data_IF_257856038377
#
_entry.id   IF_257856038377
#
_cell.length_a   1.000
_cell.length_b   1.000
_cell.length_c   1.000
_cell.angle_alpha   90.00
_cell.angle_beta   90.00
_cell.angle_gamma   90.00
#
_symmetry.space_group_name_H-M   'P 1'
#
loop_
_entity.id
_entity.type
_entity.pdbx_description
1 polymer ?
#
# COMPACT_ATOMS: atom_id res chain seq x y z
N UNK A 1 48.50 -12.76 5.55
CA UNK A 1 47.49 -14.33 6.79
C UNK A 1 46.32 -14.12 7.03
N UNK A 2 45.34 -14.29 5.89
CA UNK A 2 44.56 -15.50 5.41
C UNK A 2 43.29 -16.07 6.33
N UNK A 3 42.11 -15.95 5.80
CA UNK A 3 40.97 -16.96 6.23
C UNK A 3 40.29 -17.35 7.43
N UNK A 4 38.94 -16.96 7.58
CA UNK A 4 37.88 -17.82 6.74
C UNK A 4 37.13 -16.73 7.10
N UNK A 5 36.21 -16.55 5.70
CA UNK A 5 35.03 -16.28 5.36
C UNK A 5 34.31 -17.17 4.84
N UNK A 6 32.83 -17.49 4.60
CA UNK A 6 31.95 -18.55 4.02
C UNK A 6 31.92 -19.92 4.04
N UNK A 7 30.78 -19.80 4.52
CA UNK A 7 29.93 -21.34 4.11
C UNK A 7 28.74 -20.63 4.21
N UNK A 8 27.48 -20.97 3.82
CA UNK A 8 27.56 -22.46 2.73
C UNK A 8 26.68 -21.65 1.84
N UNK A 9 26.52 -21.43 0.79
CA UNK A 9 24.93 -21.65 -0.24
C UNK A 9 25.70 -21.92 -1.78
N UNK A 10 25.63 -23.33 -2.31
CA UNK A 10 26.13 -23.67 -3.24
C UNK A 10 25.15 -25.34 -3.75
N UNK A 11 24.36 -25.07 -4.72
CA UNK A 11 23.77 -25.66 -5.80
C UNK A 11 23.41 -27.22 -5.34
N UNK A 12 21.92 -27.14 -5.74
CA UNK A 12 22.01 -28.17 -6.50
C UNK A 12 21.02 -27.68 -8.33
N UNK A 13 21.79 -27.99 -9.03
CA UNK A 13 21.15 -27.52 -10.38
C UNK A 13 20.61 -29.02 -11.23
N UNK A 14 19.13 -29.23 -11.92
CA UNK A 14 18.98 -29.71 -12.91
C UNK A 14 19.07 -31.11 -12.83
N UNK A 15 17.20 -31.39 -13.03
CA UNK A 15 16.33 -32.54 -13.72
C UNK A 15 15.55 -31.93 -14.47
N UNK A 16 15.51 -31.72 -15.43
CA UNK A 16 14.03 -31.45 -16.66
C UNK A 16 13.60 -33.18 -17.33
N UNK A 17 12.57 -33.11 -17.05
CA UNK A 17 11.60 -34.15 -17.38
C UNK A 17 9.91 -33.60 -18.17
N UNK A 18 10.27 -33.26 -19.51
CA UNK A 18 9.05 -32.86 -20.50
C UNK A 18 7.65 -33.92 -20.25
N UNK A 19 6.45 -33.47 -19.90
CA UNK A 19 5.29 -34.28 -19.78
C UNK A 19 4.05 -33.79 -19.39
N UNK A 20 3.11 -33.37 -20.49
CA UNK A 20 1.89 -32.40 -20.08
C UNK A 20 0.78 -33.27 -20.22
N UNK A 21 0.07 -33.01 -19.48
CA UNK A 21 -1.45 -33.68 -19.74
C UNK A 21 -2.08 -34.37 -18.41
N UNK A 22 -2.57 -34.10 -17.57
CA UNK A 22 -4.30 -34.80 -16.92
C UNK A 22 -3.77 -35.40 -15.74
N UNK A 23 -4.11 -34.87 -14.74
CA UNK A 23 -4.65 -35.49 -13.56
C UNK A 23 -5.69 -35.19 -12.84
N UNK A 24 -6.88 -35.38 -12.77
CA UNK A 24 -7.67 -35.41 -11.98
C UNK A 24 -7.59 -36.61 -10.89
N UNK A 25 -7.11 -37.05 -9.51
CA UNK A 25 -7.02 -38.07 -8.53
C UNK A 25 -7.69 -37.56 -7.66
N UNK A 26 -8.55 -38.08 -7.57
CA UNK A 26 -9.89 -38.59 -6.10
C UNK A 26 -8.81 -39.60 -5.44
N UNK A 27 -8.38 -39.36 -4.03
CA UNK A 27 -7.89 -40.76 -3.29
C UNK A 27 -8.06 -39.75 -1.88
N UNK A 28 -8.98 -40.97 -1.43
CA UNK A 28 -9.03 -41.79 0.02
C UNK A 28 -8.89 -40.84 1.45
N UNK A 29 -8.97 -40.22 2.37
CA UNK A 29 -9.22 -40.26 3.69
C UNK A 29 -8.51 -41.64 4.35
N UNK A 30 -7.43 -40.75 5.12
CA UNK A 30 -6.71 -41.37 6.53
C UNK A 30 -5.96 -40.43 6.75
N UNK A 31 -5.92 -40.35 7.85
CA UNK A 31 -5.67 -39.35 9.16
C UNK A 31 -4.22 -39.59 9.75
N UNK A 32 -4.07 -38.15 9.47
CA UNK A 32 -2.27 -38.30 10.47
C UNK A 32 -2.51 -36.55 10.40
N UNK A 33 -2.72 -36.14 11.79
CA UNK A 33 -3.21 -34.65 12.53
C UNK A 33 -1.21 -33.92 12.15
N UNK A 34 -0.69 -33.96 11.28
CA UNK A 34 0.87 -33.09 10.82
C UNK A 34 0.57 -32.09 9.89
N UNK A 35 -0.71 -31.13 9.05
CA UNK A 35 -0.64 -30.58 8.50
C UNK A 35 -1.36 -29.44 8.84
N UNK A 36 -0.55 -28.47 9.75
CA UNK A 36 -1.06 -27.40 10.25
C UNK A 36 -1.00 -26.77 8.60
N UNK A 37 -2.47 -26.61 7.84
CA UNK A 37 -2.61 -25.48 6.78
C UNK A 37 -1.69 -24.24 7.25
N UNK A 38 -0.73 -23.61 6.21
CA UNK A 38 -0.16 -22.86 6.35
C UNK A 38 -0.90 -21.70 5.88
N UNK A 39 -2.19 -21.67 6.55
CA UNK A 39 -3.07 -20.49 5.93
C UNK A 39 -3.85 -20.11 7.00
N UNK A 40 -3.79 -21.11 8.64
CA UNK A 40 -4.40 -21.18 9.63
C UNK A 40 -3.82 -19.63 10.80
N UNK A 41 -4.21 -18.85 10.69
CA UNK A 41 -3.88 -17.40 11.42
C UNK A 41 -4.03 -17.60 13.06
N UNK A 42 -3.33 -17.92 13.71
CA UNK A 42 -3.51 -18.63 15.06
C UNK A 42 -3.73 -17.66 16.13
N UNK A 43 -4.08 -16.27 16.06
CA UNK A 43 -4.63 -15.28 16.74
C UNK A 43 -3.69 -14.83 18.32
N UNK A 44 -2.37 -15.23 18.12
CA UNK A 44 -1.55 -14.94 19.27
C UNK A 44 -1.16 -13.59 19.66
N UNK A 45 -1.44 -12.47 18.16
CA UNK A 45 -0.84 -11.76 18.53
C UNK A 45 -2.06 -10.47 17.79
N UNK A 46 -2.93 -10.62 18.34
CA UNK A 46 -4.29 -9.96 17.46
C UNK A 46 -4.60 -8.81 16.80
N UNK A 47 -3.63 -7.97 17.43
CA UNK A 47 -3.81 -6.35 17.04
C UNK A 47 -2.52 -6.30 16.19
N UNK A 48 -2.32 -5.11 15.00
CA UNK A 48 -1.45 -4.86 14.06
C UNK A 48 0.17 -4.10 14.66
N UNK A 49 0.88 -5.10 14.45
CA UNK A 49 1.59 -5.28 13.44
C UNK A 49 1.75 -6.91 13.53
N UNK A 50 0.90 -7.39 14.37
CA UNK A 50 1.10 -9.09 14.39
C UNK A 50 2.23 -9.82 14.71
N UNK A 51 2.96 -9.10 15.40
CA UNK A 51 4.30 -9.23 15.96
C UNK A 51 4.99 -8.28 17.14
N UNK A 52 5.21 -9.34 18.20
CA UNK A 52 5.91 -8.64 19.47
C UNK A 52 6.86 -7.81 18.84
N UNK A 53 6.36 -6.59 18.86
CA UNK A 53 7.05 -5.36 18.40
C UNK A 53 7.81 -4.69 19.42
N UNK A 54 8.82 -3.84 19.51
CA UNK A 54 9.51 -2.96 20.36
C UNK A 54 8.68 -2.25 19.36
N UNK A 55 7.99 -1.28 20.38
CA UNK A 55 7.12 -0.21 20.82
C UNK A 55 8.27 1.22 20.37
N UNK A 56 9.35 0.76 19.98
CA UNK A 56 10.65 1.87 20.27
C UNK A 56 10.79 2.86 19.18
N UNK A 57 10.89 4.14 19.45
CA UNK A 57 11.19 5.12 18.09
C UNK A 57 12.23 4.48 17.51
N UNK A 58 11.98 4.65 16.24
CA UNK A 58 12.81 3.93 14.64
C UNK A 58 13.17 5.50 13.91
N UNK A 59 13.85 5.52 12.96
CA UNK A 59 14.16 6.64 12.24
C UNK A 59 13.44 6.71 11.12
N UNK A 60 12.28 5.90 10.56
CA UNK A 60 11.35 5.50 9.69
C UNK A 60 9.65 5.93 10.27
N UNK A 61 9.20 6.73 9.38
CA UNK A 61 8.00 6.96 9.50
C UNK A 61 6.96 7.26 8.07
N UNK A 62 5.75 7.24 8.08
CA UNK A 62 5.21 7.95 6.62
C UNK A 62 4.67 9.28 7.64
N UNK A 63 4.87 10.15 6.67
CA UNK A 63 3.91 11.64 6.87
C UNK A 63 2.51 11.20 6.80
N UNK A 64 1.80 12.38 7.87
CA UNK A 64 0.30 11.77 7.97
C UNK A 64 -0.63 12.45 6.75
N UNK A 65 -0.13 13.11 6.00
CA UNK A 65 -0.56 13.65 4.92
C UNK A 65 -0.17 12.14 3.76
N UNK A 66 -1.61 11.83 2.76
CA UNK A 66 -1.66 11.25 1.44
C UNK A 66 -1.93 12.04 0.49
N UNK A 67 -1.05 11.58 -0.68
CA UNK A 67 -1.21 12.47 -1.90
C UNK A 67 -1.85 11.86 -3.13
N UNK A 68 -3.41 12.08 -3.48
CA UNK A 68 -4.09 11.19 -4.33
C UNK A 68 -3.96 11.80 -6.09
N UNK A 69 -3.16 11.22 -6.82
CA UNK A 69 -3.25 11.41 -8.07
C UNK A 69 -4.04 11.08 -9.10
N UNK A 70 -5.13 10.74 -8.87
CA UNK A 70 -5.95 9.96 -9.66
C UNK A 70 -5.82 8.29 -10.13
N UNK A 71 -6.25 7.81 -10.61
CA UNK A 71 -6.36 6.54 -11.80
C UNK A 71 -5.83 5.41 -10.43
N UNK A 72 -6.48 5.73 -9.16
CA UNK A 72 -6.17 4.77 -7.80
C UNK A 72 -4.80 5.20 -7.33
N UNK A 73 -3.73 6.13 -7.73
CA UNK A 73 -2.52 6.12 -7.03
C UNK A 73 -2.79 7.20 -6.21
N UNK A 74 -2.11 6.68 -5.17
CA UNK A 74 -1.89 7.26 -3.66
C UNK A 74 -0.52 7.01 -2.99
N UNK A 75 0.25 8.06 -2.66
CA UNK A 75 1.61 8.47 -2.02
C UNK A 75 1.25 8.79 -0.91
N UNK A 76 2.57 8.19 -0.39
CA UNK A 76 2.95 8.68 0.71
C UNK A 76 4.17 8.94 1.25
N UNK A 77 4.76 10.08 1.43
CA UNK A 77 6.38 10.53 1.50
C UNK A 77 6.26 9.64 2.97
N UNK A 78 8.15 9.23 2.83
CA UNK A 78 8.72 8.58 4.02
C UNK A 78 9.56 9.66 4.85
N UNK A 79 9.30 10.15 6.26
CA UNK A 79 9.99 10.97 6.88
C UNK A 79 11.32 10.04 7.47
N UNK A 80 12.52 10.74 7.93
CA UNK A 80 13.61 10.51 8.63
C UNK A 80 13.72 11.36 9.52
N UNK A 81 13.89 10.28 10.92
CA UNK A 81 14.32 11.07 12.20
C UNK A 81 15.01 10.18 13.29
N UNK A 82 16.15 10.71 13.07
CA UNK A 82 17.08 9.75 13.66
C UNK A 82 17.52 10.76 15.13
N UNK A 83 17.43 11.94 15.27
CA UNK A 83 17.50 12.39 16.73
C UNK A 83 16.90 12.27 17.81
N UNK A 84 17.24 11.72 18.87
CA UNK A 84 16.63 11.59 19.92
C UNK A 84 16.09 9.71 19.39
N UNK A 85 16.12 9.24 18.43
CA UNK A 85 16.24 7.76 18.09
C UNK A 85 17.63 6.77 19.09
N UNK A 86 17.83 5.86 19.90
CA UNK A 86 18.23 5.64 20.47
C UNK A 86 18.63 3.77 20.55
N UNK A 87 17.45 3.29 19.70
CA UNK A 87 16.88 2.18 19.65
C UNK A 87 17.76 1.39 18.33
N UNK A 88 17.77 -0.23 17.81
CA UNK A 88 18.64 -0.65 17.35
C UNK A 88 17.58 0.11 15.72
N UNK A 89 16.06 0.26 15.77
CA UNK A 89 15.75 0.44 14.72
C UNK A 89 15.82 1.97 14.26
N UNK A 90 16.84 2.77 14.73
CA UNK A 90 17.58 4.37 14.36
C UNK A 90 18.74 4.05 13.70
N UNK A 91 19.48 3.06 13.71
CA UNK A 91 20.50 2.53 12.58
C UNK A 91 20.37 1.48 11.59
N UNK A 92 18.86 0.61 11.23
CA UNK A 92 19.03 -0.34 10.48
C UNK A 92 18.36 0.47 9.37
N UNK A 93 18.21 0.06 7.94
CA UNK A 93 18.25 -0.12 6.74
C UNK A 93 16.18 -0.68 6.78
N UNK A 94 15.47 0.03 6.13
CA UNK A 94 14.10 0.36 5.69
C UNK A 94 13.74 -1.05 4.65
N UNK A 95 13.77 -2.36 5.64
CA UNK A 95 13.55 -3.45 4.67
C UNK A 95 12.53 -3.65 4.08
N UNK A 96 11.42 -3.65 4.46
CA UNK A 96 9.74 -3.83 4.69
C UNK A 96 9.03 -3.41 5.25
N UNK A 97 7.69 -2.28 4.59
CA UNK A 97 6.45 -2.19 5.00
C UNK A 97 5.56 -3.25 4.88
N UNK A 98 4.62 -3.07 5.97
CA UNK A 98 3.30 -3.60 6.00
C UNK A 98 2.35 -2.82 6.32
N UNK A 99 1.55 -2.75 5.59
CA UNK A 99 0.18 -1.69 5.42
C UNK A 99 -0.88 -3.29 6.50
N UNK A 100 -1.74 -2.58 7.30
CA UNK A 100 -2.50 -3.09 8.07
C UNK A 100 -3.71 -2.89 7.02
N UNK A 101 -4.48 -3.89 6.72
CA UNK A 101 -5.78 -3.95 5.23
C UNK A 101 -6.42 -4.42 6.10
N UNK A 102 -7.99 -4.09 5.08
CA UNK A 102 -9.18 -4.55 4.93
C UNK A 102 -8.77 -6.07 4.32
N UNK A 103 -9.17 -6.96 4.96
CA UNK A 103 -9.02 -8.71 4.59
C UNK A 103 -10.09 -8.82 3.13
N UNK A 104 -11.14 -7.76 3.21
CA UNK A 104 -12.29 -7.71 2.31
C UNK A 104 -11.32 -7.42 0.72
N UNK A 105 -10.57 -6.84 0.53
CA UNK A 105 -9.61 -6.81 -0.32
C UNK A 105 -8.80 -8.62 -0.72
N UNK A 106 -8.74 -9.47 0.24
CA UNK A 106 -8.32 -10.52 0.03
C UNK A 106 -9.49 -11.90 -0.72
N UNK A 107 -9.17 -13.02 -0.82
CA UNK A 107 -9.90 -13.71 -1.73
C UNK A 107 -10.81 -13.27 -2.85
N UNK A 108 -10.80 -12.04 -3.77
CA UNK A 108 -11.42 -11.58 -4.73
C UNK A 108 -10.12 -12.44 -5.74
N UNK A 109 -11.56 -12.92 -6.75
CA UNK A 109 -10.44 -14.22 -7.72
C UNK A 109 -11.24 -13.36 -9.00
N UNK A 110 -10.36 -13.23 -10.35
CA UNK A 110 -8.69 -13.22 -9.90
C UNK A 110 -8.60 -12.10 -9.37
N UNK A 111 -6.91 -11.84 -8.76
CA UNK A 111 -6.61 -10.72 -7.48
C UNK A 111 -6.52 -9.86 -8.44
N UNK A 112 -6.99 -8.52 -7.51
CA UNK A 112 -6.48 -7.36 -7.72
C UNK A 112 -5.68 -6.93 -7.50
N UNK A 113 -4.91 -6.11 -8.72
CA UNK A 113 -3.63 -5.31 -8.65
C UNK A 113 -3.44 -4.51 -7.74
N UNK A 114 -2.48 -4.69 -7.14
CA UNK A 114 -1.32 -3.36 -6.45
C UNK A 114 -0.59 -3.09 -6.52
N UNK A 115 0.24 -2.36 -7.53
CA UNK A 115 1.45 -2.08 -7.93
C UNK A 115 2.15 -0.89 -6.89
N UNK A 116 3.08 -1.10 -6.55
CA UNK A 116 4.19 -0.23 -5.48
C UNK A 116 5.57 0.43 -6.51
N UNK A 117 5.60 1.57 -6.29
CA UNK A 117 6.76 2.36 -6.36
C UNK A 117 7.47 3.42 -5.32
N UNK A 118 8.96 3.55 -5.53
CA UNK A 118 9.63 4.37 -4.56
C UNK A 118 10.07 5.47 -5.61
N UNK A 119 10.12 6.70 -5.77
CA UNK A 119 10.12 7.80 -6.16
C UNK A 119 9.82 7.58 -7.91
N UNK A 120 8.54 6.84 -7.92
CA UNK A 120 8.08 6.58 -9.41
C UNK A 120 8.41 5.27 -9.95
N UNK A 121 10.02 4.61 -9.27
CA UNK A 121 10.32 3.52 -9.64
C UNK A 121 10.14 2.29 -8.83
N UNK A 122 9.17 1.48 -9.78
CA UNK A 122 8.41 -0.04 -9.51
C UNK A 122 9.27 -0.80 -8.46
N UNK A 123 9.10 -0.98 -7.36
CA UNK A 123 9.61 -1.88 -6.18
C UNK A 123 10.46 -3.17 -7.05
N UNK A 124 11.18 -3.75 -6.76
CA UNK A 124 12.23 -5.10 -7.03
C UNK A 124 10.81 -5.78 -6.79
N UNK A 125 10.32 -6.50 -5.82
CA UNK A 125 9.54 -7.24 -5.81
C UNK A 125 8.05 -6.44 -5.33
N UNK A 126 7.01 -7.07 -6.05
CA UNK A 126 5.54 -6.45 -6.15
C UNK A 126 4.82 -6.57 -5.07
N UNK A 127 3.93 -6.09 -4.78
CA UNK A 127 3.42 -5.47 -3.56
C UNK A 127 2.34 -6.84 -2.68
N UNK A 128 1.95 -7.32 -2.37
CA UNK A 128 1.79 -8.47 -2.19
C UNK A 128 0.42 -8.52 -0.78
N UNK A 129 -0.94 -9.25 -1.00
CA UNK A 129 -1.53 -9.50 0.42
C UNK A 129 -1.54 -10.49 0.56
N UNK A 130 -1.12 -10.44 2.62
CA UNK A 130 -0.89 -11.45 2.77
C UNK A 130 -2.16 -11.51 3.79
N UNK A 131 -2.20 -13.14 4.78
CA UNK A 131 -2.66 -13.30 6.10
C UNK A 131 -1.75 -13.28 6.50
N UNK A 132 -2.06 -12.55 8.05
CA UNK A 132 -0.59 -12.37 8.97
C UNK A 132 -0.72 -14.04 9.65
N UNK A 133 0.66 -15.17 10.03
CA UNK A 133 0.26 -15.98 10.78
C UNK A 133 -0.09 -15.68 11.99
N UNK A 134 0.61 -14.43 12.96
CA UNK A 134 0.13 -14.50 14.32
C UNK A 134 -1.32 -13.59 14.65
N UNK A 135 -1.48 -13.02 13.72
CA UNK A 135 -3.22 -12.43 13.41
C UNK A 135 -4.24 -13.26 13.40
N UNK A 136 -5.25 -12.57 14.19
CA UNK A 136 -6.47 -13.35 14.26
C UNK A 136 -6.91 -13.51 12.75
N UNK A 137 -8.10 -14.09 12.60
CA UNK A 137 -8.79 -14.53 11.72
C UNK A 137 -9.68 -13.55 11.16
N UNK A 138 -9.53 -13.43 9.50
CA UNK A 138 -10.04 -12.12 9.02
C UNK A 138 -9.32 -10.48 9.64
N UNK A 139 -7.88 -11.16 9.48
CA UNK A 139 -6.83 -9.73 9.41
C UNK A 139 -6.18 -10.20 8.23
N UNK A 140 -6.00 -9.13 7.55
CA UNK A 140 -4.99 -8.88 6.46
C UNK A 140 -3.56 -8.04 6.15
N UNK A 141 -2.84 -8.23 5.54
CA UNK A 141 -1.69 -7.28 5.76
C UNK A 141 -1.43 -6.99 3.98
N UNK A 142 -1.04 -5.91 3.46
CA UNK A 142 0.04 -5.37 2.13
C UNK A 142 1.05 -4.98 2.65
N UNK A 143 1.79 -6.38 1.98
CA UNK A 143 3.27 -6.63 2.06
C UNK A 143 4.34 -5.46 1.23
N UNK A 144 5.34 -4.75 1.41
CA UNK A 144 6.27 -4.94 -0.11
C UNK A 144 7.93 -4.90 0.93
N UNK A 145 8.26 -5.50 0.03
CA UNK A 145 9.35 -6.18 0.77
C UNK A 145 10.54 -5.73 -0.07
N UNK A 146 11.71 -6.07 0.47
CA UNK A 146 12.80 -5.70 -0.60
C UNK A 146 13.26 -4.04 -1.02
N UNK A 147 12.92 -3.12 0.14
CA UNK A 147 12.96 -1.35 -0.23
C UNK A 147 14.16 -1.09 -0.40
N UNK A 148 15.26 -2.06 0.45
CA UNK A 148 16.80 -1.63 1.08
C UNK A 148 16.67 0.38 0.90
N UNK A 149 16.34 0.45 2.19
CA UNK A 149 16.06 2.46 1.99
C UNK A 149 17.14 2.88 3.24
N UNK A 150 18.25 3.30 3.22
CA UNK A 150 18.98 4.23 4.10
C UNK A 150 18.41 5.52 4.87
N UNK A 151 18.69 5.81 5.54
CA UNK A 151 18.60 7.25 6.32
C UNK A 151 18.59 7.98 4.92
N UNK A 152 19.52 7.64 4.21
CA UNK A 152 19.55 9.28 2.81
C UNK A 152 18.41 8.86 2.02
N UNK A 153 18.71 7.41 1.51
CA UNK A 153 17.77 7.33 0.18
C UNK A 153 16.32 6.97 1.01
N UNK A 154 16.09 6.92 1.79
CA UNK A 154 14.31 7.10 2.93
C UNK A 154 14.05 8.67 2.67
N UNK A 155 14.86 9.46 3.14
CA UNK A 155 14.34 10.69 3.29
C UNK A 155 13.71 11.41 2.53
N UNK A 156 12.41 11.58 2.32
CA UNK A 156 11.28 12.48 1.87
C UNK A 156 11.33 11.71 0.34
N UNK A 157 11.23 9.91 0.28
CA UNK A 157 11.21 9.18 -0.75
C UNK A 157 9.42 9.49 -0.68
N UNK A 158 9.29 8.84 -1.90
CA UNK A 158 7.78 8.73 -2.61
C UNK A 158 7.61 7.84 -2.56
N UNK A 159 6.79 6.68 -1.71
CA UNK A 159 6.39 5.57 -1.85
C UNK A 159 4.39 5.89 -2.16
N UNK A 160 4.22 5.17 -3.71
CA UNK A 160 2.72 5.37 -4.17
C UNK A 160 2.70 3.89 -4.50
N UNK A 161 1.42 3.62 -4.08
CA UNK A 161 0.36 1.93 -4.07
C UNK A 161 -0.41 3.02 -5.08
N UNK A 162 -0.17 1.90 -6.25
CA UNK A 162 -1.63 1.98 -7.57
C UNK A 162 -2.37 1.06 -7.15
N UNK A 163 -3.62 1.41 -7.06
CA UNK A 163 -4.39 0.35 -6.75
C UNK A 163 -5.54 0.02 -7.58
N UNK A 164 -5.75 -0.66 -8.51
CA UNK A 164 -6.60 -1.34 -9.40
C UNK A 164 -7.49 -2.64 -8.84
N UNK A 165 -8.67 -2.54 -9.84
CA UNK A 165 -9.76 -3.28 -9.88
C UNK A 165 -9.20 -5.16 -10.72
N UNK A 166 -9.41 -5.84 -10.67
CA UNK A 166 -9.18 -7.25 -11.24
C UNK A 166 -9.92 -7.07 -12.46
N UNK A 167 -9.93 -8.04 -13.47
CA UNK A 167 -10.41 -7.91 -14.89
C UNK A 167 -12.09 -8.01 -14.89
N UNK A 168 -12.55 -8.18 -13.47
CA UNK A 168 -14.19 -8.44 -13.25
C UNK A 168 -14.72 -7.06 -12.49
N UNK A 169 -13.97 -6.20 -12.35
CA UNK A 169 -13.71 -4.87 -11.78
C UNK A 169 -14.05 -4.66 -10.28
N UNK A 170 -13.78 -5.89 -9.42
CA UNK A 170 -13.59 -6.41 -8.47
C UNK A 170 -12.28 -6.16 -7.72
N UNK A 171 -12.40 -5.02 -6.74
CA UNK A 171 -11.15 -5.02 -5.43
C UNK A 171 -10.91 -3.86 -4.61
N UNK A 172 -10.48 -3.22 -3.75
CA UNK A 172 -9.85 -2.55 -2.91
C UNK A 172 -9.23 -1.10 -4.43
N UNK A 173 -9.97 -0.03 -4.69
CA UNK A 173 -9.22 0.77 -5.36
C UNK A 173 -9.12 1.66 -4.75
N UNK A 174 -9.62 2.14 -3.57
CA UNK A 174 -9.03 3.40 -2.63
C UNK A 174 -8.74 3.39 -1.26
N UNK A 175 -8.18 3.61 -0.72
CA UNK A 175 -7.67 3.75 0.26
C UNK A 175 -8.86 3.31 1.66
N UNK A 176 -9.83 3.79 2.03
CA UNK A 176 -10.73 3.72 2.37
C UNK A 176 -11.21 2.51 2.44
N UNK A 177 -10.82 1.43 1.20
CA UNK A 177 -11.47 0.25 1.07
C UNK A 177 -10.33 -0.47 1.52
N UNK A 178 -9.06 -0.52 1.06
CA UNK A 178 -7.74 -0.71 1.25
C UNK A 178 -7.20 -0.90 3.12
N UNK A 179 -7.57 0.05 3.56
CA UNK A 179 -7.19 0.22 4.68
C UNK A 179 -7.71 -0.45 5.33
N UNK A 180 -7.28 -1.10 6.95
CA UNK A 180 -8.26 -1.51 7.89
C UNK A 180 -8.34 -0.39 8.68
N UNK A 181 -9.36 0.45 8.98
CA UNK A 181 -10.04 1.63 10.16
C UNK A 181 -10.53 0.73 11.17
N UNK A 182 -9.76 1.12 11.61
CA UNK A 182 -10.57 0.89 13.49
C UNK A 182 -11.49 1.90 13.71
N UNK A 183 -13.00 1.60 14.65
CA UNK A 183 -13.55 2.61 14.73
C UNK A 183 -13.29 4.38 15.03
N UNK A 184 -12.07 4.61 15.55
CA UNK A 184 -11.74 5.29 16.35
C UNK A 184 -10.84 6.21 15.30
N UNK A 185 -10.66 5.85 13.50
CA UNK A 185 -9.57 6.32 12.68
C UNK A 185 -10.04 6.87 11.51
N UNK A 186 -10.16 7.84 11.18
CA UNK A 186 -11.32 8.54 10.08
C UNK A 186 -10.99 7.34 8.91
N UNK A 187 -11.80 7.51 8.22
CA UNK A 187 -12.37 6.46 6.54
C UNK A 187 -10.59 6.75 5.63
N UNK A 188 -9.93 5.87 5.40
CA UNK A 188 -8.74 5.96 4.50
C UNK A 188 -7.51 6.20 5.16
N UNK A 189 -7.68 5.81 6.78
CA UNK A 189 -6.31 5.95 7.51
C UNK A 189 -5.36 4.63 7.65
N UNK A 190 -4.72 5.19 6.83
CA UNK A 190 -3.23 3.56 6.77
C UNK A 190 -2.53 3.68 8.05
N UNK A 191 -2.58 2.41 8.53
CA UNK A 191 -1.55 2.06 9.45
C UNK A 191 -0.29 1.26 9.22
N UNK A 192 1.16 1.36 9.11
CA UNK A 192 1.93 0.83 8.62
C UNK A 192 2.93 0.30 9.52
N UNK A 193 3.76 -0.45 9.66
CA UNK A 193 4.96 -0.88 10.17
C UNK A 193 6.10 -1.21 9.19
N UNK A 194 7.13 -0.70 10.38
CA UNK A 194 8.22 -0.24 9.23
C UNK A 194 9.38 -1.75 9.75
N UNK A 195 10.19 -2.16 9.36
CA UNK A 195 10.72 -3.37 9.15
C UNK A 195 12.16 -3.14 8.93
N UNK A 196 13.49 -3.94 9.70
CA UNK A 196 14.68 -4.15 9.12
C UNK A 196 15.01 -4.93 8.67
N UNK A 197 16.50 -5.19 7.67
CA UNK A 197 16.69 -6.54 7.11
C UNK A 197 16.86 -7.71 7.90
N UNK A 198 16.94 -7.33 9.45
CA UNK A 198 16.88 -8.59 10.14
C UNK A 198 14.99 -8.78 10.81
N UNK A 199 14.44 -8.21 10.10
CA UNK A 199 12.88 -8.11 10.55
C UNK A 199 12.52 -8.04 11.60
N UNK A 200 13.36 -7.40 12.66
CA UNK A 200 12.86 -6.76 13.76
C UNK A 200 11.79 -5.39 13.35
N UNK A 201 10.33 -5.79 13.89
CA UNK A 201 9.47 -4.59 13.76
C UNK A 201 9.79 -2.84 14.20
N UNK A 202 9.95 -2.34 13.91
CA UNK A 202 10.44 -0.80 14.07
C UNK A 202 8.81 -0.16 14.07
N UNK A 203 8.78 0.91 15.00
CA UNK A 203 7.76 1.70 15.74
C UNK A 203 6.21 1.78 14.68
N UNK A 204 5.03 1.61 14.58
CA UNK A 204 4.09 1.75 13.68
C UNK A 204 3.87 3.19 13.04
N UNK A 205 3.52 3.43 12.39
CA UNK A 205 3.33 4.81 11.93
C UNK A 205 1.81 5.28 11.20
N UNK A 206 1.26 5.95 11.48
CA UNK A 206 -0.08 6.07 10.67
C UNK A 206 -0.43 7.06 9.97
N UNK A 207 -0.70 7.20 8.40
CA UNK A 207 -1.02 8.36 7.78
C UNK A 207 -2.65 8.39 7.35
N UNK A 208 -3.37 9.53 7.35
CA UNK A 208 -4.65 9.82 7.24
C UNK A 208 -4.93 10.04 5.59
N UNK A 209 -6.14 9.09 5.23
CA UNK A 209 -6.35 9.64 4.05
C UNK A 209 -6.32 11.00 3.43
N UNK A 210 -6.27 11.32 1.82
CA UNK A 210 -5.99 12.68 1.35
C UNK A 210 -8.00 13.41 2.11
N UNK A 211 -7.84 14.87 2.61
CA UNK A 211 -8.82 15.88 2.76
C UNK A 211 -9.69 15.64 1.89
N UNK A 212 -11.18 15.51 1.91
CA UNK A 212 -11.99 16.17 0.67
C UNK A 212 -11.39 16.84 -0.40
N UNK A 213 -11.28 16.83 -1.63
CA UNK A 213 -10.57 18.23 -2.76
C UNK A 213 -11.90 19.43 -2.07
N UNK A 214 -11.10 20.45 -1.90
CA UNK A 214 -12.03 21.76 -1.16
C UNK A 214 -13.20 21.96 -2.24
N UNK A 215 -14.38 22.18 -1.98
CA UNK A 215 -15.35 22.75 -2.54
C UNK A 215 -15.17 23.38 -4.13
N UNK A 216 -15.10 23.12 -5.10
CA UNK A 216 -15.33 23.77 -6.02
C UNK A 216 -15.86 25.58 -6.13
N UNK A 217 -15.32 26.35 -6.33
CA UNK A 217 -15.64 27.42 -6.15
C UNK A 217 -17.30 27.45 -6.92
N UNK A 218 -17.85 28.24 -6.73
CA UNK A 218 -19.42 28.52 -7.16
C UNK A 218 -18.78 29.22 -8.72
N UNK A 219 -19.27 28.24 -9.87
CA UNK A 219 -19.77 29.08 -10.77
C UNK A 219 -20.05 30.19 -11.00
N UNK A 220 -19.03 30.94 -11.65
CA UNK A 220 -19.77 32.32 -12.05
C UNK A 220 -20.97 32.56 -12.40
N UNK A 221 -21.55 33.19 -12.16
CA UNK A 221 -22.99 33.39 -12.55
C UNK A 221 -23.14 33.75 -14.10
N UNK A 222 -24.25 33.85 -15.40
CA UNK A 222 -24.28 33.68 -16.54
C UNK A 222 -23.81 35.14 -16.62
N UNK A 223 -22.71 35.59 -17.71
CA UNK A 223 -23.16 37.14 -17.84
C UNK A 223 -24.54 37.58 -18.43
N UNK A 224 -25.44 38.85 -17.46
CA UNK A 224 -26.47 39.44 -17.65
C UNK A 224 -26.73 39.50 -19.34
N UNK A 225 -27.80 39.14 -20.08
CA UNK A 225 -28.37 39.63 -21.24
C UNK A 225 -27.66 41.09 -21.79
N UNK A 226 -27.33 41.03 -22.94
CA UNK A 226 -26.86 42.73 -22.98
C UNK A 226 -28.55 43.28 -23.43
N UNK A 227 -28.54 44.45 -23.00
CA UNK A 227 -29.66 45.30 -23.27
C UNK A 227 -30.03 45.16 -25.22
N UNK A 228 -30.94 45.27 -25.68
CA UNK A 228 -31.54 45.29 -27.04
C UNK A 228 -31.14 46.47 -27.39
N UNK A 229 -30.40 46.24 -29.01
CA UNK A 229 -29.76 47.49 -29.23
C UNK A 229 -30.66 49.15 -29.54
N UNK A 230 -30.47 49.83 -29.15
CA UNK A 230 -31.81 50.89 -30.28
C UNK A 230 -32.20 50.55 -31.21
N UNK A 231 -33.27 51.01 -31.80
CA UNK A 231 -33.99 51.14 -32.92
C UNK A 231 -33.22 51.98 -33.71
N UNK A 232 -32.67 51.50 -34.95
CA UNK A 232 -31.75 52.90 -35.72
C UNK A 232 -32.69 54.26 -36.36
N UNK A 233 -31.85 55.51 -36.11
CA UNK A 233 -32.80 56.49 -36.54
C UNK A 233 -33.18 56.99 -37.73
N UNK A 234 -34.37 57.13 -37.54
CA UNK A 234 -35.78 57.42 -38.81
C UNK A 234 -34.80 58.49 -40.09
N UNK A 235 -34.68 58.00 -41.14
CA UNK A 235 -33.93 58.87 -42.18
C UNK A 235 -34.83 59.73 -42.43
N UNK A 236 -33.86 60.95 -43.24
CA UNK A 236 -34.03 62.56 -42.67
C UNK A 236 -35.72 62.73 -43.80
N UNK A 237 -36.16 63.37 -43.88
CA UNK A 237 -37.43 63.66 -45.01
C UNK A 237 -36.97 64.16 -46.25
N UNK A 238 -37.51 63.56 -47.48
CA UNK A 238 -36.47 64.41 -48.50
C UNK A 238 -37.10 65.70 -49.18
N UNK A 239 -35.99 66.30 -49.42
CA UNK A 239 -35.82 67.96 -49.92
C UNK A 239 -37.20 68.06 -50.94
N UNK A 240 -37.78 69.30 -50.22
CA UNK A 240 -38.83 69.80 -51.31
C UNK A 240 -38.54 70.35 -52.96
#
# INVERSE_FOLDING_TARGET
>A
ASTMARLTCLLVAALAVAGAAGAYAQYSHYSDDYFIDLRDQTGLIPNFPFRDCATRVGAYRLSPEVKQYGGGKYCFTIKVQTQGCTSSCCQANLFKIEFNVSDSCMGIQPAPEVKATINGVPTRVGAALDRPINGRNGTAILRLTQLDLNTTTAANAELCLTLKPNRAGKGCTTLEQLCATSNAAPRGTCTAAMYDTACLCCPVSSAFGPSPPPPAPPSPAPPSPQPPSPPPPSPPPPPS
#
